data_IF_889526847925
#
_entry.id   IF_889526847925
#
_cell.length_a   1.000
_cell.length_b   1.000
_cell.length_c   1.000
_cell.angle_alpha   90.00
_cell.angle_beta   90.00
_cell.angle_gamma   90.00
#
_symmetry.space_group_name_H-M   'P 1'
#
loop_
_entity.id
_entity.type
_entity.pdbx_description
1 polymer ?
#
# COMPACT_ATOMS: atom_id res chain seq x y z
N UNK A 1 -15.60 32.75 -14.55
CA UNK A 1 -14.27 32.01 -14.53
C UNK A 1 -13.76 32.58 -15.93
N UNK A 2 -12.36 33.28 -15.72
CA UNK A 2 -11.90 33.62 -17.22
C UNK A 2 -11.92 32.24 -17.99
N UNK A 3 -11.72 32.49 -19.15
CA UNK A 3 -11.47 30.78 -20.03
C UNK A 3 -10.68 30.84 -20.65
N UNK A 4 -9.45 31.02 -20.45
CA UNK A 4 -8.12 31.16 -20.84
C UNK A 4 -7.53 29.93 -20.61
N UNK A 5 -7.78 28.37 -20.30
CA UNK A 5 -6.88 27.53 -20.24
C UNK A 5 -6.92 26.87 -22.47
N UNK A 6 -6.44 26.12 -22.55
CA UNK A 6 -5.99 25.01 -23.35
C UNK A 6 -7.32 24.59 -23.98
N UNK A 7 -7.88 24.48 -24.92
CA UNK A 7 -9.31 23.48 -25.35
C UNK A 7 -9.26 22.00 -24.91
N UNK A 8 -8.23 21.34 -24.92
CA UNK A 8 -7.84 20.19 -24.02
C UNK A 8 -8.13 20.16 -22.67
N UNK A 9 -7.81 20.96 -22.10
CA UNK A 9 -7.67 21.18 -20.70
C UNK A 9 -8.91 21.25 -20.18
N UNK A 10 -9.46 21.99 -20.58
CA UNK A 10 -11.28 22.20 -20.50
C UNK A 10 -12.08 20.95 -20.35
N UNK A 11 -11.35 20.68 -21.55
CA UNK A 11 -12.11 19.03 -21.86
C UNK A 11 -12.24 17.83 -20.63
N UNK A 12 -11.19 17.47 -20.56
CA UNK A 12 -10.26 16.54 -19.62
C UNK A 12 -11.08 17.21 -17.92
N UNK A 13 -10.98 18.47 -17.37
CA UNK A 13 -11.69 18.95 -16.53
C UNK A 13 -13.00 18.68 -16.17
N UNK A 14 -13.49 19.09 -17.25
CA UNK A 14 -15.47 18.72 -17.75
C UNK A 14 -15.22 17.57 -17.29
N UNK A 15 -14.60 16.16 -18.14
CA UNK A 15 -14.88 15.04 -17.75
C UNK A 15 -14.52 14.61 -16.25
N UNK A 16 -13.16 14.94 -15.66
CA UNK A 16 -13.67 14.96 -14.18
C UNK A 16 -14.46 15.28 -13.39
N UNK A 17 -14.89 16.68 -13.40
CA UNK A 17 -16.11 17.03 -12.86
C UNK A 17 -17.23 16.32 -12.86
N UNK A 18 -17.67 15.58 -14.33
CA UNK A 18 -18.50 14.85 -14.67
C UNK A 18 -18.34 13.43 -14.31
N UNK A 19 -17.19 13.14 -14.17
CA UNK A 19 -16.55 11.74 -13.41
C UNK A 19 -17.33 11.89 -11.86
N UNK A 20 -16.29 12.98 -10.63
CA UNK A 20 -16.85 13.27 -9.87
C UNK A 20 -18.34 12.95 -9.55
N UNK A 21 -19.29 14.14 -9.99
CA UNK A 21 -20.36 14.45 -9.32
C UNK A 21 -21.27 13.26 -9.83
N UNK A 22 -20.61 12.57 -10.77
CA UNK A 22 -21.60 10.73 -11.06
C UNK A 22 -21.32 9.97 -9.66
N UNK A 23 -20.00 9.71 -9.27
CA UNK A 23 -19.48 8.82 -8.16
C UNK A 23 -19.95 9.53 -6.72
N UNK A 24 -19.95 10.57 -5.99
CA UNK A 24 -20.47 11.17 -5.11
C UNK A 24 -20.97 12.53 -5.17
N UNK A 25 -22.15 12.89 -4.13
CA UNK A 25 -22.98 14.70 -4.80
C UNK A 25 -22.44 15.25 -3.67
N UNK A 26 -21.38 14.82 -2.92
CA UNK A 26 -20.23 16.25 -2.25
C UNK A 26 -19.08 16.11 -2.72
N UNK A 27 -18.75 15.69 -3.62
CA UNK A 27 -17.61 15.29 -4.22
C UNK A 27 -17.39 16.68 -5.77
N UNK A 28 -16.61 17.40 -5.65
CA UNK A 28 -16.65 18.50 -6.55
C UNK A 28 -14.69 18.23 -6.95
N UNK A 29 -14.43 18.39 -8.32
CA UNK A 29 -13.14 18.66 -8.73
C UNK A 29 -12.68 20.10 -8.50
N UNK A 30 -11.12 20.16 -7.63
CA UNK A 30 -10.48 21.54 -7.50
C UNK A 30 -10.74 21.98 -8.83
N UNK A 31 -10.63 23.38 -9.10
CA UNK A 31 -10.45 24.03 -10.16
C UNK A 31 -8.96 23.48 -10.41
N UNK A 32 -7.80 22.87 -10.10
CA UNK A 32 -6.17 23.19 -10.03
C UNK A 32 -6.09 21.72 -10.12
N UNK A 33 -6.22 21.81 -12.09
CA UNK A 33 -6.04 20.20 -12.56
C UNK A 33 -4.64 20.69 -12.99
N UNK A 34 -3.22 19.89 -12.83
CA UNK A 34 -1.83 19.96 -13.47
C UNK A 34 -1.42 18.91 -13.98
N UNK A 35 -0.80 19.25 -14.89
CA UNK A 35 -0.03 18.51 -16.10
C UNK A 35 1.39 18.43 -15.32
N UNK A 36 1.91 17.33 -14.55
CA UNK A 36 2.98 16.61 -14.07
C UNK A 36 3.89 16.20 -15.01
N UNK A 37 5.39 16.60 -14.93
CA UNK A 37 6.19 16.14 -15.88
C UNK A 37 7.23 15.58 -14.59
N UNK A 38 7.62 14.31 -15.09
CA UNK A 38 8.87 13.84 -14.88
C UNK A 38 10.13 14.06 -15.39
N UNK A 39 11.40 14.59 -14.87
CA UNK A 39 12.55 14.27 -15.80
C UNK A 39 12.77 13.11 -15.80
N UNK A 40 14.18 13.01 -17.03
CA UNK A 40 14.66 11.90 -17.03
C UNK A 40 15.66 11.45 -15.73
N UNK A 41 15.33 10.44 -15.01
CA UNK A 41 16.25 10.10 -14.44
C UNK A 41 15.97 10.96 -12.85
N UNK A 42 15.13 11.56 -12.85
CA UNK A 42 14.45 12.39 -11.38
C UNK A 42 14.39 11.36 -10.29
N UNK A 43 14.32 11.54 -8.89
CA UNK A 43 14.23 10.94 -8.24
C UNK A 43 13.12 10.50 -8.09
N UNK A 44 11.85 9.48 -7.87
CA UNK A 44 10.68 8.96 -7.12
C UNK A 44 10.30 10.09 -6.16
N UNK A 45 9.20 9.75 -6.09
CA UNK A 45 8.83 10.76 -4.99
C UNK A 45 8.83 10.77 -3.59
N UNK A 46 8.50 10.71 -2.27
CA UNK A 46 8.44 9.63 -1.34
C UNK A 46 7.00 9.88 -0.52
N UNK A 47 6.58 8.76 -0.48
CA UNK A 47 5.45 8.59 -0.09
C UNK A 47 4.31 9.67 0.70
N UNK A 48 3.62 10.21 0.25
CA UNK A 48 2.70 11.46 1.07
C UNK A 48 1.38 10.86 0.67
N UNK A 49 0.42 11.63 1.36
CA UNK A 49 -0.99 11.80 1.09
C UNK A 49 -1.14 13.24 0.50
N UNK A 50 -2.37 13.36 -0.28
CA UNK A 50 -2.55 14.40 -0.75
C UNK A 50 -3.56 15.40 -0.25
N UNK A 51 -3.96 15.12 1.15
CA UNK A 51 -4.89 15.66 1.69
C UNK A 51 -4.27 15.58 2.95
N UNK A 52 -4.47 16.55 4.07
CA UNK A 52 -4.02 16.33 5.65
C UNK A 52 -4.80 15.43 6.14
N UNK A 53 -4.33 14.87 6.82
CA UNK A 53 -5.49 13.70 8.14
C UNK A 53 -5.93 14.38 8.87
N UNK A 54 -6.10 15.84 8.98
CA UNK A 54 -7.27 16.59 9.53
C UNK A 54 -8.36 17.25 8.72
N UNK A 55 -7.93 17.37 7.60
CA UNK A 55 -8.95 17.55 6.71
C UNK A 55 -9.46 16.17 6.10
N UNK A 56 -9.00 15.41 5.93
CA UNK A 56 -9.75 13.91 5.45
C UNK A 56 -10.71 13.27 7.25
N UNK A 57 -10.21 13.67 8.04
CA UNK A 57 -10.60 13.33 9.34
C UNK A 57 -12.33 13.81 9.23
N UNK A 58 -12.22 15.81 8.81
CA UNK A 58 -13.19 16.29 8.99
C UNK A 58 -14.22 15.79 7.94
N UNK A 59 -14.06 15.64 6.56
CA UNK A 59 -14.85 15.09 5.39
C UNK A 59 -14.95 13.42 5.84
N UNK A 60 -14.57 12.75 6.87
CA UNK A 60 -15.04 11.73 7.13
C UNK A 60 -16.42 11.88 8.13
N UNK A 61 -16.29 12.60 9.61
CA UNK A 61 -17.17 13.18 10.23
C UNK A 61 -18.03 13.66 9.70
N UNK A 62 -17.97 14.60 8.68
CA UNK A 62 -19.44 15.68 8.66
C UNK A 62 -19.88 15.37 7.30
N UNK A 63 -19.53 14.49 6.36
CA UNK A 63 -20.10 13.97 5.36
C UNK A 63 -19.64 12.31 5.32
N UNK A 64 -19.57 12.08 5.80
CA UNK A 64 -19.33 10.12 5.53
C UNK A 64 -18.48 9.66 4.47
N UNK A 65 -17.32 10.42 3.89
CA UNK A 65 -17.03 10.34 3.20
C UNK A 65 -15.63 11.28 2.96
N UNK A 66 -14.83 10.96 1.99
CA UNK A 66 -12.70 11.55 1.62
C UNK A 66 -13.00 11.87 0.75
N UNK A 67 -11.90 13.15 0.86
CA UNK A 67 -11.30 13.68 -0.48
C UNK A 67 -10.60 12.44 -1.51
N UNK A 68 -10.61 13.11 -2.56
CA UNK A 68 -9.54 11.72 -3.61
C UNK A 68 -8.59 12.23 -4.48
N UNK A 69 -7.93 11.46 -5.23
CA UNK A 69 -6.83 12.32 -6.02
C UNK A 69 -7.15 11.26 -7.36
N UNK A 70 -7.25 12.03 -8.33
CA UNK A 70 -7.33 11.96 -9.84
C UNK A 70 -5.67 11.60 -10.54
N UNK A 71 -5.61 10.44 -11.55
CA UNK A 71 -4.60 10.40 -12.30
C UNK A 71 -4.63 9.96 -13.33
N UNK A 72 -4.50 10.82 -14.80
CA UNK A 72 -4.98 10.44 -15.83
C UNK A 72 -3.63 9.91 -16.86
N UNK A 73 -3.32 9.12 -17.23
CA UNK A 73 -2.24 8.31 -17.77
C UNK A 73 -2.03 9.32 -19.25
N UNK A 74 -1.03 9.42 -19.73
CA UNK A 74 -0.85 10.35 -20.98
C UNK A 74 0.37 9.67 -21.75
N UNK A 75 1.38 9.12 -21.01
CA UNK A 75 2.44 8.40 -21.58
C UNK A 75 2.04 6.61 -21.28
N UNK A 76 2.54 5.72 -21.99
CA UNK A 76 2.99 4.23 -21.48
C UNK A 76 4.13 4.67 -20.47
N UNK A 77 3.92 3.66 -19.22
CA UNK A 77 4.97 3.20 -18.55
C UNK A 77 4.79 3.92 -17.31
N UNK A 78 3.65 4.73 -17.03
CA UNK A 78 2.98 5.48 -15.83
C UNK A 78 2.72 4.19 -14.93
N UNK A 79 3.30 4.54 -14.01
CA UNK A 79 3.33 3.68 -12.56
C UNK A 79 3.21 4.96 -11.34
N UNK A 80 2.01 4.31 -10.58
CA UNK A 80 1.72 4.84 -9.25
C UNK A 80 1.91 3.49 -8.30
N UNK A 81 2.66 4.62 -7.04
CA UNK A 81 3.05 3.77 -5.93
C UNK A 81 2.23 3.96 -5.00
N UNK A 82 1.25 2.72 -4.62
CA UNK A 82 0.51 2.96 -3.87
C UNK A 82 0.64 1.88 -2.29
N UNK A 83 0.55 2.15 -1.03
CA UNK A 83 0.43 1.28 0.09
C UNK A 83 -0.72 0.77 0.27
N UNK A 84 -1.26 -0.44 0.10
CA UNK A 84 -2.67 -0.67 0.37
C UNK A 84 -3.12 -0.69 1.72
N UNK A 85 -4.27 -0.52 1.97
CA UNK A 85 -4.90 -0.41 3.97
C UNK A 85 -4.19 0.58 4.41
N UNK A 86 -2.79 1.35 3.64
CA UNK A 86 -2.20 2.52 4.86
C UNK A 86 -2.99 3.78 5.21
N UNK A 87 -4.31 3.66 5.54
CA UNK A 87 -5.61 4.95 5.29
C UNK A 87 -5.05 5.56 6.65
N UNK A 88 -5.27 6.83 6.96
CA UNK A 88 -5.05 7.23 8.14
C UNK A 88 -4.22 7.09 9.15
N UNK A 89 -2.77 7.47 8.82
CA UNK A 89 -1.38 7.07 9.35
C UNK A 89 -0.13 6.66 9.15
N UNK A 90 0.51 5.40 9.83
CA UNK A 90 1.66 4.88 9.06
C UNK A 90 1.42 3.64 8.09
N UNK A 91 2.27 4.07 7.14
CA UNK A 91 1.90 2.97 6.23
C UNK A 91 2.70 1.87 6.40
N UNK A 92 2.76 0.84 5.86
CA UNK A 92 3.46 -0.86 6.10
C UNK A 92 4.34 -1.17 4.89
N UNK A 93 5.06 -0.98 5.04
CA UNK A 93 6.10 -1.06 3.94
C UNK A 93 6.02 -2.21 3.28
N UNK A 94 5.63 -3.12 4.04
CA UNK A 94 5.58 -4.52 3.07
C UNK A 94 4.05 -4.63 2.17
N UNK A 95 3.43 -3.83 2.35
CA UNK A 95 1.77 -3.56 1.40
C UNK A 95 2.18 -2.44 0.32
N UNK A 96 3.12 -2.16 0.22
CA UNK A 96 3.84 -1.31 -1.02
C UNK A 96 3.68 -2.16 -2.44
N UNK A 97 2.94 -1.85 -3.31
CA UNK A 97 2.65 -2.29 -4.74
C UNK A 97 2.94 -0.98 -5.97
N UNK A 98 3.53 -0.89 -6.63
CA UNK A 98 3.07 -0.81 -8.05
C UNK A 98 1.80 -0.62 -9.06
N UNK A 99 1.24 0.25 -9.14
CA UNK A 99 0.11 0.19 -10.18
C UNK A 99 0.97 -0.12 -11.65
N UNK A 100 1.67 -1.17 -12.49
CA UNK A 100 1.62 -1.04 -13.53
C UNK A 100 1.17 -1.18 -15.09
N UNK A 101 0.75 -2.31 -14.75
CA UNK A 101 -0.14 -2.23 -15.55
C UNK A 101 -1.44 -1.13 -16.18
N UNK A 102 -0.90 0.02 -16.39
CA UNK A 102 -1.67 1.74 -16.78
C UNK A 102 -1.20 1.85 -18.13
N UNK A 103 -2.05 2.34 -19.15
CA UNK A 103 -2.60 2.69 -20.20
C UNK A 103 -2.62 4.35 -20.75
N UNK A 104 -1.89 4.81 -21.65
CA UNK A 104 -2.48 6.10 -22.34
C UNK A 104 -4.28 5.89 -22.28
N UNK A 105 -4.63 6.98 -21.44
CA UNK A 105 -6.30 7.06 -21.72
C UNK A 105 -7.07 6.53 -19.69
N UNK A 106 -6.15 5.63 -19.20
CA UNK A 106 -6.69 5.35 -18.39
C UNK A 106 -6.96 6.44 -17.05
N UNK A 107 -7.79 6.15 -16.50
CA UNK A 107 -7.90 7.39 -15.43
C UNK A 107 -8.06 6.37 -14.07
N UNK A 108 -7.23 6.66 -13.08
CA UNK A 108 -6.86 5.91 -11.79
C UNK A 108 -7.63 6.97 -10.55
N UNK A 109 -8.75 6.48 -9.77
CA UNK A 109 -9.03 7.26 -8.71
C UNK A 109 -8.80 6.85 -7.50
N UNK A 110 -8.41 7.45 -6.69
CA UNK A 110 -7.46 6.82 -5.37
C UNK A 110 -8.03 7.82 -4.11
N UNK A 111 -8.49 7.28 -3.02
CA UNK A 111 -8.46 7.81 -1.72
C UNK A 111 -7.13 9.05 -1.32
N UNK A 112 -7.68 10.28 -1.06
CA UNK A 112 -6.54 11.16 -0.86
C UNK A 112 -6.20 11.07 0.70
N UNK A 113 -6.22 9.79 1.10
CA UNK A 113 -5.45 9.60 2.32
C UNK A 113 -4.73 7.86 2.16
N UNK A 114 -5.03 7.49 0.96
CA UNK A 114 -3.93 6.54 0.31
C UNK A 114 -2.71 6.96 0.57
N UNK A 115 -1.69 5.99 1.04
CA UNK A 115 -0.37 6.78 1.09
C UNK A 115 0.53 6.29 -0.77
N UNK A 116 0.76 7.31 -1.09
CA UNK A 116 1.07 7.18 -2.65
C UNK A 116 2.34 8.04 -2.93
N UNK A 117 3.47 7.49 -4.23
CA UNK A 117 4.20 8.15 -4.77
C UNK A 117 4.26 8.06 -6.30
N UNK A 118 4.95 8.67 -6.69
CA UNK A 118 5.73 8.71 -8.43
C UNK A 118 6.86 7.78 -8.13
N UNK A 119 6.90 7.23 -9.64
CA UNK A 119 8.30 6.62 -9.25
C UNK A 119 8.92 7.15 -10.01
N UNK A 120 10.55 6.85 -10.30
CA UNK A 120 11.72 7.27 -10.98
C UNK A 120 11.20 6.74 -12.38
N UNK A 121 11.29 7.87 -13.39
CA UNK A 121 11.48 7.43 -14.36
C UNK A 121 12.66 7.72 -15.23
N UNK A 122 13.06 6.25 -15.92
CA UNK A 122 14.36 6.71 -17.14
C UNK A 122 14.50 7.38 -18.10
N UNK A 123 13.70 7.76 -18.77
CA UNK A 123 13.20 8.72 -19.85
C UNK A 123 12.60 9.80 -19.28
N UNK A 124 11.92 9.94 -18.33
CA UNK A 124 10.95 10.89 -17.86
C UNK A 124 9.48 10.42 -18.03
N UNK A 125 8.38 10.81 -17.79
CA UNK A 125 6.89 10.50 -17.81
C UNK A 125 5.73 12.22 -17.60
N UNK A 126 5.21 12.55 -18.40
CA UNK A 126 4.02 13.18 -18.57
C UNK A 126 2.59 12.21 -18.17
N UNK A 127 1.95 12.99 -16.74
CA UNK A 127 0.81 12.83 -16.33
C UNK A 127 -0.03 13.82 -16.09
N UNK A 128 -1.66 14.02 -15.93
CA UNK A 128 -2.57 14.60 -15.63
C UNK A 128 -2.72 14.36 -14.01
N UNK A 129 -2.84 15.26 -13.20
CA UNK A 129 -2.74 15.01 -12.12
C UNK A 129 -4.06 15.69 -11.18
N UNK A 130 -5.18 15.70 -10.68
CA UNK A 130 -5.82 16.51 -9.90
C UNK A 130 -6.33 15.34 -9.20
N UNK A 131 -7.02 17.09 -7.82
CA UNK A 131 -7.67 16.50 -6.28
C UNK A 131 -9.72 16.71 -6.48
N UNK A 132 -9.82 16.04 -5.59
CA UNK A 132 -11.60 15.61 -5.62
C UNK A 132 -11.60 16.60 -4.49
N UNK A 133 -12.49 17.12 -3.83
CA UNK A 133 -12.52 17.83 -2.50
C UNK A 133 -13.62 17.25 -2.28
N UNK A 134 -14.38 17.09 -0.95
CA UNK A 134 -14.87 17.77 -0.69
C UNK A 134 -15.94 18.50 0.20
N UNK A 135 -17.13 18.69 -0.56
CA UNK A 135 -17.90 20.25 -0.49
C UNK A 135 -18.24 20.61 1.15
N UNK A 136 -17.84 21.41 1.84
CA UNK A 136 -17.95 22.12 2.63
C UNK A 136 -16.28 22.06 3.58
N UNK A 137 -15.41 20.96 3.04
CA UNK A 137 -14.28 21.11 3.64
C UNK A 137 -13.22 21.65 3.22
N UNK A 138 -12.28 22.35 4.19
CA UNK A 138 -11.61 23.14 3.69
C UNK A 138 -10.05 23.10 3.47
N UNK A 139 -9.47 22.81 2.23
CA UNK A 139 -8.73 22.22 1.79
C UNK A 139 -7.06 22.95 1.15
N UNK A 140 -6.09 23.25 2.14
CA UNK A 140 -4.90 23.71 1.31
C UNK A 140 -4.29 22.93 -0.02
N UNK A 141 -4.60 23.28 -0.78
CA UNK A 141 -4.13 22.83 -2.03
C UNK A 141 -2.46 22.87 -1.95
N UNK A 142 -1.51 23.46 -1.74
CA UNK A 142 -0.17 23.82 -1.52
C UNK A 142 0.40 22.55 -0.76
N UNK A 143 -0.59 22.09 0.20
CA UNK A 143 0.12 21.22 1.28
C UNK A 143 -0.33 19.82 1.13
N UNK A 144 1.27 19.27 1.11
CA UNK A 144 0.97 17.40 0.98
C UNK A 144 1.14 17.14 2.24
N UNK A 145 0.80 15.79 2.82
CA UNK A 145 1.54 15.38 4.07
C UNK A 145 1.84 14.06 4.02
N UNK A 146 3.57 14.27 4.55
CA UNK A 146 4.11 13.01 4.22
C UNK A 146 3.68 11.94 5.42
N UNK A 147 3.79 11.25 4.35
CA UNK A 147 3.71 9.33 5.26
C UNK A 147 4.67 8.69 5.82
N UNK A 148 4.26 8.68 7.45
CA UNK A 148 5.33 7.88 8.18
C UNK A 148 5.32 6.03 8.09
N UNK A 149 6.51 5.39 7.48
CA UNK A 149 6.65 3.93 7.75
C UNK A 149 5.73 3.42 9.05
N UNK A 150 4.85 2.60 9.02
CA UNK A 150 4.63 2.18 10.16
C UNK A 150 6.08 1.34 10.73
N UNK A 151 6.99 1.39 11.82
CA UNK A 151 7.61 0.87 12.11
C UNK A 151 7.27 -0.02 13.58
N UNK A 152 7.94 -1.23 13.12
CA UNK A 152 7.47 -2.38 14.44
C UNK A 152 8.64 -1.88 15.32
N UNK A 153 8.86 -1.50 16.91
CA UNK A 153 10.07 -1.63 17.45
C UNK A 153 9.91 -2.46 19.01
N UNK A 154 10.88 -2.80 18.80
CA UNK A 154 11.11 -3.62 19.96
C UNK A 154 11.08 -2.69 21.35
N UNK A 155 10.26 -3.29 22.18
CA UNK A 155 10.23 -2.72 23.30
C UNK A 155 11.22 -2.98 24.53
N UNK A 156 12.23 -3.35 24.10
CA UNK A 156 13.59 -4.13 25.02
C UNK A 156 14.52 -3.26 24.38
N UNK A 157 14.85 -3.31 22.98
CA UNK A 157 16.04 -2.93 22.86
C UNK A 157 16.04 -1.39 21.72
N UNK A 158 14.01 -1.35 21.18
CA UNK A 158 13.95 0.26 20.38
C UNK A 158 14.55 -0.31 18.86
N UNK A 159 15.13 -1.15 18.65
CA UNK A 159 15.06 -1.66 17.12
C UNK A 159 14.06 -1.52 16.78
N UNK A 160 14.54 -0.73 15.13
CA UNK A 160 13.01 -0.87 14.02
C UNK A 160 12.96 -2.15 13.98
N UNK A 161 11.92 -2.63 13.45
CA UNK A 161 11.79 -4.30 12.97
C UNK A 161 10.82 -3.63 11.60
N UNK A 162 11.04 -4.49 10.45
CA UNK A 162 10.15 -4.02 9.21
C UNK A 162 8.93 -4.81 8.87
N UNK A 163 8.32 -5.62 10.08
CA UNK A 163 7.06 -6.39 10.46
C UNK A 163 6.86 -7.11 10.78
N UNK A 164 5.78 -7.46 11.48
CA UNK A 164 5.52 -8.33 12.89
C UNK A 164 6.13 -9.35 12.86
N UNK A 165 6.12 -9.87 11.85
CA UNK A 165 7.31 -11.35 12.04
C UNK A 165 8.64 -11.19 12.36
N UNK A 166 9.22 -10.19 12.03
CA UNK A 166 10.36 -9.33 11.98
C UNK A 166 10.91 -9.39 13.27
N UNK A 167 9.59 -8.16 13.62
CA UNK A 167 9.31 -7.93 15.40
C UNK A 167 9.44 -9.13 16.29
N UNK A 168 8.61 -10.27 16.37
CA UNK A 168 8.31 -11.32 17.05
C UNK A 168 9.86 -12.25 17.06
N UNK A 169 10.36 -12.26 15.94
CA UNK A 169 11.53 -13.36 16.07
C UNK A 169 12.25 -12.61 16.43
N UNK A 170 12.92 -10.93 16.57
CA UNK A 170 13.49 -10.54 16.79
C UNK A 170 13.41 -10.86 18.79
N UNK A 171 12.48 -10.11 19.10
CA UNK A 171 11.89 -10.76 20.56
C UNK A 171 12.50 -11.66 20.99
N UNK A 172 12.63 -13.28 20.18
CA UNK A 172 12.80 -13.74 21.11
C UNK A 172 14.44 -14.46 21.18
N UNK A 173 15.11 -13.33 20.77
CA UNK A 173 16.80 -13.47 20.36
C UNK A 173 17.13 -12.56 20.98
N UNK A 174 16.29 -11.07 21.34
CA UNK A 174 17.16 -9.85 21.90
C UNK A 174 17.78 -9.96 23.06
N UNK A 175 18.82 -9.56 23.10
CA UNK A 175 19.54 -9.40 24.38
C UNK A 175 19.33 -8.29 25.62
N UNK A 176 18.23 -7.12 25.12
CA UNK A 176 17.77 -6.81 25.78
C UNK A 176 15.94 -7.17 26.42
N UNK A 177 16.13 -8.20 25.87
CA UNK A 177 14.90 -8.92 26.59
C UNK A 177 15.01 -9.85 27.83
N UNK A 178 14.50 -9.17 29.08
CA UNK A 178 15.06 -10.04 30.15
C UNK A 178 13.90 -11.28 30.31
N UNK A 179 13.34 -11.41 29.32
CA UNK A 179 12.17 -13.24 29.37
C UNK A 179 13.40 -13.98 28.09
N UNK A 180 14.24 -13.67 27.93
CA UNK A 180 14.94 -13.92 26.74
C UNK A 180 15.11 -15.51 27.22
N UNK A 181 15.81 -15.96 27.98
CA UNK A 181 16.10 -17.16 28.51
C UNK A 181 14.68 -18.39 28.91
N UNK A 182 13.13 -17.24 29.94
CA UNK A 182 12.28 -18.20 29.81
C UNK A 182 11.14 -18.61 28.40
N UNK A 183 11.74 -17.71 27.24
CA UNK A 183 11.22 -17.70 26.09
C UNK A 183 12.09 -18.98 25.28
N UNK A 184 13.17 -19.34 25.51
CA UNK A 184 14.03 -20.08 24.71
C UNK A 184 13.94 -21.31 25.27
N UNK A 185 13.47 -21.43 26.30
CA UNK A 185 13.69 -22.76 27.35
C UNK A 185 11.53 -23.17 26.93
N UNK A 186 10.81 -22.62 27.31
CA UNK A 186 9.25 -22.71 26.48
C UNK A 186 9.81 -23.20 24.74
N UNK A 187 10.37 -22.40 23.63
CA UNK A 187 10.36 -23.25 22.60
C UNK A 187 11.12 -24.54 22.86
N UNK A 188 12.00 -24.66 23.54
CA UNK A 188 12.60 -26.21 23.58
C UNK A 188 12.08 -27.15 24.17
N UNK A 189 11.32 -27.10 24.99
CA UNK A 189 10.02 -27.78 24.93
C UNK A 189 8.91 -27.87 24.60
N UNK A 190 8.34 -27.08 23.49
CA UNK A 190 7.67 -27.46 22.76
C UNK A 190 8.09 -28.19 21.56
N UNK A 191 9.74 -27.50 21.19
CA UNK A 191 9.95 -28.63 20.16
C UNK A 191 10.70 -30.04 20.29
N UNK A 192 10.57 -30.03 21.71
CA UNK A 192 10.94 -31.60 21.93
C UNK A 192 9.84 -32.43 22.39
N UNK A 193 8.70 -31.58 22.64
CA UNK A 193 7.01 -32.54 22.18
C UNK A 193 7.33 -33.25 20.91
N UNK A 194 7.83 -32.90 19.63
CA UNK A 194 7.74 -33.60 18.48
C UNK A 194 6.71 -33.62 18.14
N UNK A 195 5.94 -34.40 16.93
CA UNK A 195 4.95 -34.54 16.13
C UNK A 195 5.11 -35.62 15.26
N UNK A 196 4.05 -36.65 15.13
CA UNK A 196 3.23 -37.69 13.80
C UNK A 196 3.02 -36.94 12.94
N UNK A 197 4.13 -37.74 11.80
CA UNK A 197 3.08 -37.92 10.49
C UNK A 197 2.07 -39.17 10.23
N UNK A 198 0.95 -38.95 10.61
CA UNK A 198 -0.03 -40.01 10.04
C UNK A 198 0.26 -40.95 8.71
N UNK A 199 0.74 -39.85 7.23
CA UNK A 199 0.81 -40.45 6.36
C UNK A 199 2.29 -41.45 5.98
N UNK A 200 3.43 -40.51 6.93
CA UNK A 200 4.55 -41.32 6.25
C UNK A 200 4.81 -41.98 7.20
N UNK A 201 3.79 -42.33 8.41
CA UNK A 201 3.97 -43.26 9.70
C UNK A 201 4.97 -43.07 10.73
N UNK A 202 5.41 -41.38 10.86
CA UNK A 202 6.38 -41.28 11.44
C UNK A 202 6.44 -40.58 12.43
N UNK A 203 7.03 -40.77 13.53
CA UNK A 203 7.46 -39.95 15.25
C UNK A 203 8.63 -38.90 14.97
N UNK A 204 8.54 -37.48 14.77
CA UNK A 204 9.54 -36.74 15.13
C UNK A 204 10.00 -36.37 16.39
N UNK A 205 10.97 -36.85 17.10
CA UNK A 205 11.36 -36.36 18.20
C UNK A 205 10.95 -34.99 18.22
N UNK A 206 11.13 -34.14 17.37
CA UNK A 206 11.22 -32.54 17.37
C UNK A 206 10.10 -31.85 16.29
N UNK A 207 9.54 -30.96 16.98
CA UNK A 207 8.62 -30.26 16.18
C UNK A 207 8.80 -29.86 14.54
N UNK A 208 10.55 -29.33 14.74
CA UNK A 208 10.89 -28.29 14.12
C UNK A 208 11.34 -29.55 12.88
N UNK A 209 12.00 -30.52 13.08
CA UNK A 209 12.15 -31.47 12.00
C UNK A 209 11.05 -31.90 11.63
N UNK A 210 9.64 -32.21 12.31
CA UNK A 210 8.49 -32.27 11.38
C UNK A 210 8.05 -31.30 10.48
N UNK A 211 8.19 -30.19 10.80
CA UNK A 211 7.66 -29.25 10.63
C UNK A 211 8.44 -28.25 8.92
N UNK A 212 9.72 -29.43 8.97
CA UNK A 212 10.33 -29.17 8.06
C UNK A 212 10.01 -30.72 6.63
N UNK A 213 9.42 -31.69 7.55
CA UNK A 213 9.23 -32.80 6.45
C UNK A 213 8.77 -32.72 5.54
N UNK A 214 9.43 -33.31 4.47
CA UNK A 214 8.19 -32.99 3.36
C UNK A 214 7.90 -34.43 2.89
N UNK A 215 6.69 -34.93 3.28
CA UNK A 215 6.00 -36.10 3.37
C UNK A 215 5.73 -36.67 1.71
N UNK A 216 6.08 -37.89 1.34
CA UNK A 216 6.11 -38.22 -0.57
C UNK A 216 5.13 -38.65 -0.57
N UNK A 217 4.59 -37.38 -1.44
CA UNK A 217 2.59 -37.49 -1.61
C UNK A 217 2.01 -36.34 -2.09
N UNK A 218 2.56 -35.22 -2.15
CA UNK A 218 2.63 -33.92 -2.52
C UNK A 218 3.40 -34.02 -3.85
N UNK A 219 3.77 -34.65 -4.62
CA UNK A 219 4.54 -34.39 -5.78
C UNK A 219 4.16 -34.91 -7.18
N UNK A 220 3.08 -36.02 -6.97
CA UNK A 220 3.06 -37.10 -8.23
C UNK A 220 1.20 -37.19 -8.00
N UNK A 221 0.27 -36.50 -7.93
CA UNK A 221 -0.60 -36.42 -7.32
C UNK A 221 -1.44 -35.40 -8.10
N UNK A 222 -0.88 -34.21 -8.25
CA UNK A 222 -1.21 -33.14 -8.95
C UNK A 222 -1.62 -32.61 -10.35
N UNK A 223 -0.69 -33.63 -11.17
CA UNK A 223 -0.59 -33.60 -12.58
C UNK A 223 -1.12 -35.12 -13.18
N UNK A 224 -2.24 -35.47 -12.71
CA UNK A 224 -2.65 -36.48 -13.53
C UNK A 224 -4.51 -36.68 -13.02
N UNK A 225 -5.11 -35.79 -12.80
CA UNK A 225 -6.97 -35.57 -12.67
C UNK A 225 -7.25 -34.21 -13.27
N UNK A 226 -6.27 -34.51 -14.25
CA UNK A 226 -7.18 -32.95 -15.48
C UNK A 226 -7.00 -33.45 -16.99
N UNK A 227 -6.89 -35.00 -17.47
CA UNK A 227 -7.17 -35.40 -18.59
C UNK A 227 -8.39 -36.82 -18.28
N UNK A 228 -9.40 -36.88 -18.74
CA UNK A 228 -10.45 -37.70 -18.27
C UNK A 228 -11.07 -37.32 -16.78
N UNK A 229 -12.65 -36.78 -16.99
CA UNK A 229 -13.87 -37.12 -18.01
C UNK A 229 -14.41 -35.82 -18.09
#
# INVERSE_FOLDING_TARGET
MKDSGPAAFRLVFKRFVELASNVHKVWSVSEHIAVVQSLPNARGEKSHFDFQSSETANAAVEHEWVQASLLLVLEPDTKLIVVSEGFAGAALSGKCTALEDLSPGDVVVYRGDLPHADVPYKDGNVRIQGLINVDGVDHDEGVVERVAWAVYRCHHCFRNCVDKRDMTNHERFCSANPAKAAIAAKRKRNNDKGAYCARCDRHFGKKNTFHAHQCAGTSADAEAEEKEE
#
